data_IF_501570795942
#
_entry.id   IF_501570795942
#
_cell.length_a   1.000
_cell.length_b   1.000
_cell.length_c   1.000
_cell.angle_alpha   90.00
_cell.angle_beta   90.00
_cell.angle_gamma   90.00
#
_symmetry.space_group_name_H-M   'P 1'
#
loop_
_entity.id
_entity.type
_entity.pdbx_description
1 polymer ?
#
# COMPACT_ATOMS: atom_id res chain seq x y z
N UNK A 1 20.11 -20.39 -62.33
CA UNK A 1 19.42 -19.96 -60.56
C UNK A 1 19.50 -21.58 -60.27
N UNK A 2 20.79 -22.55 -59.75
CA UNK A 2 20.35 -23.75 -59.09
C UNK A 2 19.50 -23.82 -57.95
N UNK A 3 18.43 -24.55 -58.21
CA UNK A 3 17.53 -24.72 -56.94
C UNK A 3 17.98 -26.03 -55.97
N UNK A 4 18.24 -26.45 -55.26
CA UNK A 4 18.95 -27.19 -54.23
C UNK A 4 17.56 -27.36 -53.55
N UNK A 5 16.84 -29.21 -53.43
CA UNK A 5 15.59 -29.60 -53.29
C UNK A 5 16.81 -30.00 -51.45
N UNK A 6 15.53 -29.47 -50.83
CA UNK A 6 15.57 -29.27 -49.11
C UNK A 6 14.83 -30.66 -48.60
N UNK A 7 13.26 -30.35 -48.89
CA UNK A 7 12.65 -31.43 -48.36
C UNK A 7 11.00 -31.58 -49.13
N UNK A 8 10.74 -32.48 -49.22
CA UNK A 8 9.24 -32.75 -49.66
C UNK A 8 8.34 -32.86 -48.44
N UNK A 9 7.22 -31.81 -48.77
CA UNK A 9 6.25 -32.08 -48.17
C UNK A 9 4.82 -32.43 -48.71
N UNK A 10 3.58 -33.05 -48.21
CA UNK A 10 2.28 -33.20 -48.78
C UNK A 10 2.19 -32.32 -49.58
N UNK A 11 2.29 -31.61 -49.62
CA UNK A 11 1.46 -30.45 -50.78
C UNK A 11 2.86 -29.32 -51.09
N UNK A 12 3.58 -29.21 -50.95
CA UNK A 12 4.74 -28.42 -51.55
C UNK A 12 6.26 -28.50 -50.72
N UNK A 13 7.26 -28.70 -52.20
CA UNK A 13 8.55 -28.47 -51.91
C UNK A 13 9.52 -27.74 -51.72
N UNK A 14 9.97 -27.81 -50.59
CA UNK A 14 11.75 -26.99 -50.00
C UNK A 14 12.67 -26.79 -51.11
N UNK A 15 12.78 -25.62 -51.70
CA UNK A 15 14.31 -25.30 -52.37
C UNK A 15 14.87 -24.24 -51.81
N UNK A 16 16.21 -24.55 -51.92
CA UNK A 16 17.17 -23.26 -51.60
C UNK A 16 18.09 -22.86 -52.85
N UNK A 17 18.70 -21.99 -52.63
CA UNK A 17 20.04 -21.38 -53.21
C UNK A 17 20.90 -21.12 -52.28
N UNK A 18 22.62 -21.79 -52.94
CA UNK A 18 23.83 -21.04 -52.09
C UNK A 18 23.63 -19.77 -51.33
N UNK A 19 23.47 -19.20 -52.01
CA UNK A 19 23.40 -17.30 -51.07
C UNK A 19 22.19 -17.67 -50.63
N UNK A 20 21.07 -18.02 -50.56
CA UNK A 20 20.07 -17.79 -49.11
C UNK A 20 20.66 -18.76 -48.30
N UNK A 21 21.05 -19.67 -48.32
CA UNK A 21 21.55 -20.55 -47.01
C UNK A 21 22.64 -19.26 -46.59
N UNK A 22 23.34 -18.93 -47.05
CA UNK A 22 24.73 -18.01 -46.68
C UNK A 22 24.14 -17.01 -45.82
N UNK A 23 22.91 -16.24 -46.06
CA UNK A 23 22.04 -15.34 -45.65
C UNK A 23 21.49 -15.73 -44.51
N UNK A 24 20.84 -16.82 -44.68
CA UNK A 24 20.53 -17.45 -43.43
C UNK A 24 21.44 -17.88 -42.23
N UNK A 25 22.47 -18.23 -42.49
CA UNK A 25 23.35 -19.09 -41.72
C UNK A 25 23.89 -17.04 -41.53
N UNK A 26 24.17 -16.37 -41.61
CA UNK A 26 24.47 -14.61 -41.12
C UNK A 26 23.19 -14.40 -40.65
N UNK A 27 21.99 -14.38 -41.24
CA UNK A 27 21.07 -14.22 -40.01
C UNK A 27 20.93 -14.55 -38.73
N UNK A 28 21.37 -16.02 -38.56
CA UNK A 28 21.27 -16.63 -37.44
C UNK A 28 22.95 -16.31 -36.65
N UNK A 29 23.66 -15.93 -37.16
CA UNK A 29 24.78 -15.46 -36.54
C UNK A 29 24.68 -14.56 -35.80
N UNK A 30 24.23 -13.46 -36.55
CA UNK A 30 23.45 -11.93 -36.00
C UNK A 30 22.62 -11.68 -35.17
N UNK A 31 21.59 -12.86 -35.03
CA UNK A 31 20.62 -12.95 -33.84
C UNK A 31 21.38 -13.23 -32.62
N UNK A 32 22.29 -14.46 -32.91
CA UNK A 32 23.00 -14.87 -31.39
C UNK A 32 23.87 -13.75 -30.96
N UNK A 33 24.43 -12.86 -31.90
CA UNK A 33 25.44 -11.68 -31.24
C UNK A 33 24.72 -10.59 -31.01
N UNK A 34 23.58 -10.50 -31.65
CA UNK A 34 22.64 -9.23 -30.74
C UNK A 34 22.26 -9.49 -29.37
N UNK A 35 21.62 -11.07 -29.20
CA UNK A 35 21.02 -11.49 -27.81
C UNK A 35 22.55 -11.33 -26.79
N UNK A 36 23.40 -11.49 -27.57
CA UNK A 36 24.73 -11.18 -26.42
C UNK A 36 25.21 -10.56 -25.88
N UNK A 37 24.96 -9.30 -27.18
CA UNK A 37 25.17 -7.87 -26.53
C UNK A 37 23.94 -7.04 -25.69
N UNK A 38 22.74 -7.65 -25.94
CA UNK A 38 21.23 -7.39 -25.04
C UNK A 38 21.98 -7.44 -23.73
N UNK A 39 22.16 -8.73 -23.39
CA UNK A 39 22.63 -9.28 -21.99
C UNK A 39 23.92 -8.23 -21.30
N UNK A 40 24.63 -7.97 -21.94
CA UNK A 40 25.52 -7.14 -21.71
C UNK A 40 25.29 -6.04 -21.13
N UNK A 41 24.99 -5.27 -22.17
CA UNK A 41 23.96 -3.99 -21.99
C UNK A 41 23.34 -3.82 -20.73
N UNK A 42 22.20 -5.09 -20.89
CA UNK A 42 21.61 -5.19 -19.73
C UNK A 42 22.32 -5.43 -18.22
N UNK A 43 23.19 -6.48 -18.57
CA UNK A 43 24.25 -6.35 -17.02
C UNK A 43 25.26 -5.21 -16.75
N UNK A 44 25.35 -4.48 -17.91
CA UNK A 44 25.81 -3.28 -17.56
C UNK A 44 24.93 -2.07 -16.98
N UNK A 45 23.98 -1.90 -17.06
CA UNK A 45 22.73 -1.45 -16.39
C UNK A 45 22.37 -1.82 -15.30
N UNK A 46 22.30 -2.97 -15.12
CA UNK A 46 21.72 -3.64 -13.74
C UNK A 46 23.34 -3.29 -12.72
N UNK A 47 24.67 -3.43 -13.35
CA UNK A 47 25.60 -3.36 -11.92
C UNK A 47 25.91 -2.10 -11.47
N UNK A 48 25.40 -0.73 -12.64
CA UNK A 48 25.22 0.47 -12.51
C UNK A 48 24.21 1.18 -11.38
N UNK A 49 23.07 0.56 -11.45
CA UNK A 49 22.17 0.27 -10.69
C UNK A 49 22.41 -0.13 -9.29
N UNK A 50 22.79 -1.13 -9.08
CA UNK A 50 23.39 -1.71 -7.82
C UNK A 50 24.31 -0.51 -6.85
N UNK A 51 25.17 0.11 -7.73
CA UNK A 51 26.05 1.05 -6.88
C UNK A 51 24.95 1.93 -6.34
N UNK A 52 23.52 2.44 -6.79
CA UNK A 52 22.89 3.27 -6.25
C UNK A 52 21.95 2.43 -5.69
N UNK A 53 21.96 1.55 -4.97
CA UNK A 53 20.89 0.36 -4.00
C UNK A 53 20.59 1.45 -2.72
N UNK A 54 21.29 1.37 -2.08
CA UNK A 54 21.45 1.74 -0.78
C UNK A 54 20.68 3.52 -0.80
N UNK A 55 21.24 4.47 -1.58
CA UNK A 55 20.79 5.46 -1.60
C UNK A 55 18.97 5.55 -2.46
N UNK A 56 19.03 4.87 -3.41
CA UNK A 56 17.23 4.53 -3.92
C UNK A 56 16.57 4.28 -3.09
N UNK A 57 16.82 3.17 -2.02
CA UNK A 57 16.35 2.75 -0.71
C UNK A 57 16.13 3.67 0.34
N UNK A 58 16.92 4.60 1.03
CA UNK A 58 16.89 5.75 1.62
C UNK A 58 15.41 6.92 1.53
N UNK A 59 15.68 7.12 -0.13
CA UNK A 59 15.27 7.75 -0.82
C UNK A 59 13.64 7.18 -0.68
N UNK A 60 13.39 5.96 -1.00
CA UNK A 60 12.07 5.51 -0.86
C UNK A 60 11.40 5.38 0.58
N UNK A 61 12.49 5.13 1.50
CA UNK A 61 11.61 4.85 2.73
C UNK A 61 11.30 6.17 3.04
N UNK A 62 11.88 7.87 2.48
CA UNK A 62 12.04 8.99 2.87
C UNK A 62 10.75 9.49 2.54
N UNK A 63 10.26 9.72 0.92
CA UNK A 63 9.01 9.65 0.28
C UNK A 63 7.89 8.57 0.88
N UNK A 64 8.26 7.54 1.12
CA UNK A 64 6.90 6.55 2.36
C UNK A 64 6.44 7.14 3.45
N UNK A 65 7.87 8.10 3.93
CA UNK A 65 7.24 8.48 5.28
C UNK A 65 6.27 9.72 5.19
N UNK A 66 6.83 10.44 3.97
CA UNK A 66 6.20 11.98 3.90
C UNK A 66 5.30 11.72 3.04
N UNK A 67 4.80 10.55 2.28
CA UNK A 67 3.56 10.55 1.89
C UNK A 67 2.03 9.89 2.87
N UNK A 68 2.78 9.45 3.68
CA UNK A 68 1.73 8.83 5.32
C UNK A 68 1.67 10.30 5.82
N UNK A 69 2.69 11.04 6.31
CA UNK A 69 2.61 11.77 7.01
C UNK A 69 1.64 12.99 6.10
N UNK A 70 1.51 13.25 5.23
CA UNK A 70 1.29 14.63 4.30
C UNK A 70 -0.37 13.63 4.25
N UNK A 71 -0.62 12.65 3.99
CA UNK A 71 -2.07 12.12 4.17
C UNK A 71 -2.72 12.15 5.29
N UNK A 72 -2.14 12.21 6.38
CA UNK A 72 -2.35 12.00 8.19
C UNK A 72 -2.82 13.74 8.21
N UNK A 73 -1.89 14.79 7.82
CA UNK A 73 -2.39 15.93 7.69
C UNK A 73 -3.79 16.23 7.07
N UNK A 74 -3.55 16.22 5.92
CA UNK A 74 -5.10 16.45 4.67
C UNK A 74 -6.42 15.90 5.50
N UNK A 75 -5.98 14.27 5.78
CA UNK A 75 -7.08 13.65 6.75
C UNK A 75 -7.78 14.10 7.78
N UNK A 76 -7.12 15.26 8.41
CA UNK A 76 -7.04 15.72 9.81
C UNK A 76 -8.00 17.18 9.55
N UNK A 77 -7.19 17.99 8.74
CA UNK A 77 -7.70 18.82 8.45
C UNK A 77 -8.99 18.80 7.31
N UNK A 78 -9.40 18.38 6.52
CA UNK A 78 -10.79 17.72 5.70
C UNK A 78 -11.84 17.44 6.88
N UNK A 79 -11.33 16.20 7.65
CA UNK A 79 -12.13 15.76 8.74
C UNK A 79 -12.42 16.33 10.07
N UNK A 80 -11.97 17.35 10.06
CA UNK A 80 -11.64 17.78 11.42
C UNK A 80 -11.40 16.85 12.44
N UNK A 81 -10.68 16.23 12.50
CA UNK A 81 -9.90 15.23 13.55
C UNK A 81 -9.02 16.08 14.47
N UNK A 82 -8.60 15.56 15.49
CA UNK A 82 -7.81 16.21 16.84
C UNK A 82 -6.75 15.34 16.81
N UNK A 83 -5.97 16.20 17.49
CA UNK A 83 -4.59 15.58 17.57
C UNK A 83 -4.80 14.41 19.31
N UNK A 84 -4.34 13.88 18.84
CA UNK A 84 -4.77 12.72 20.51
C UNK A 84 -3.37 13.27 21.94
N UNK A 85 -3.94 13.52 22.57
CA UNK A 85 -2.85 13.63 23.63
C UNK A 85 -2.45 12.44 24.71
N UNK A 86 -1.37 11.61 24.10
CA UNK A 86 -1.11 10.49 24.42
C UNK A 86 -0.33 10.29 26.01
N UNK A 87 -1.13 9.70 26.98
CA UNK A 87 -0.46 9.75 28.36
C UNK A 87 0.07 7.97 28.75
N UNK A 88 0.90 7.99 30.07
CA UNK A 88 1.13 6.77 30.85
C UNK A 88 0.20 6.55 31.61
N UNK A 89 -0.70 7.49 31.90
CA UNK A 89 -1.87 6.74 32.92
C UNK A 89 -2.95 5.11 31.90
N UNK A 90 -3.28 5.03 32.78
CA UNK A 90 -4.67 3.80 31.84
C UNK A 90 -5.31 4.86 32.07
N UNK A 91 -5.71 5.47 30.74
CA UNK A 91 -7.21 6.23 30.80
C UNK A 91 -7.15 6.24 29.45
N UNK A 92 -8.51 6.31 28.76
CA UNK A 92 -9.63 6.43 27.32
C UNK A 92 -10.01 7.71 27.87
N UNK A 93 -9.77 9.04 27.69
CA UNK A 93 -11.23 9.98 27.16
C UNK A 93 -11.18 10.33 25.86
N UNK A 94 -12.06 10.14 25.19
CA UNK A 94 -12.76 10.70 23.71
C UNK A 94 -13.94 11.24 24.06
N UNK A 95 -13.53 12.63 23.95
CA UNK A 95 -15.40 13.82 23.35
C UNK A 95 -15.61 13.78 22.44
N UNK A 96 -16.66 13.81 22.19
CA UNK A 96 -17.52 13.86 20.67
C UNK A 96 -16.95 12.92 19.68
N UNK A 97 -16.72 11.43 19.76
CA UNK A 97 -16.19 10.65 19.20
C UNK A 97 -16.59 10.01 18.07
N UNK A 98 -16.18 10.14 16.73
CA UNK A 98 -16.95 9.57 15.53
C UNK A 98 -16.58 8.49 15.24
N UNK A 99 -17.63 7.24 14.35
CA UNK A 99 -16.54 6.26 13.92
C UNK A 99 -15.97 6.86 12.29
N UNK A 100 -14.67 6.95 12.00
CA UNK A 100 -14.43 7.35 10.61
C UNK A 100 -14.73 6.89 9.54
N UNK A 101 -15.27 5.29 9.46
CA UNK A 101 -15.67 5.18 8.38
C UNK A 101 -17.33 5.13 7.77
N UNK A 102 -18.28 5.48 9.22
CA UNK A 102 -19.47 5.50 9.02
C UNK A 102 -20.26 7.42 8.81
N UNK A 103 -19.13 8.17 9.34
CA UNK A 103 -19.51 9.54 9.63
C UNK A 103 -19.15 10.15 7.93
N UNK A 104 -18.83 9.55 7.10
CA UNK A 104 -18.26 9.73 5.81
C UNK A 104 -19.57 8.90 4.78
N UNK A 105 -20.15 8.15 4.59
CA UNK A 105 -21.17 7.51 3.80
C UNK A 105 -22.55 7.07 4.24
N UNK A 106 -22.98 8.50 5.06
CA UNK A 106 -23.88 8.63 5.61
C UNK A 106 -24.73 10.05 4.84
N UNK A 107 -25.89 10.32 4.46
CA UNK A 107 -26.58 11.37 4.11
C UNK A 107 -26.80 12.09 5.79
N UNK A 108 -26.94 11.17 6.51
CA UNK A 108 -27.28 11.32 7.94
C UNK A 108 -26.05 11.95 9.08
N UNK A 109 -26.48 12.43 9.74
CA UNK A 109 -25.27 13.54 10.70
C UNK A 109 -25.14 12.30 11.84
N UNK A 110 -24.09 12.29 11.80
CA UNK A 110 -23.62 10.85 12.28
C UNK A 110 -23.36 11.65 13.91
N UNK A 111 -24.35 10.55 15.11
CA UNK A 111 -24.13 10.92 16.00
C UNK A 111 -22.80 10.39 17.02
N UNK A 112 -22.27 11.11 18.06
CA UNK A 112 -21.35 11.47 18.79
C UNK A 112 -21.48 10.68 19.65
N UNK A 113 -20.24 10.37 19.94
CA UNK A 113 -20.25 9.57 21.16
C UNK A 113 -19.01 9.60 22.46
N UNK A 114 -19.45 9.75 23.61
CA UNK A 114 -18.27 9.45 24.83
C UNK A 114 -17.63 8.73 25.34
N UNK A 115 -16.46 8.36 25.83
CA UNK A 115 -16.01 7.47 26.20
C UNK A 115 -15.01 8.16 27.30
N UNK A 116 -15.13 7.70 28.48
CA UNK A 116 -14.32 7.96 29.79
C UNK A 116 -14.32 6.50 30.61
N UNK A 117 -13.03 5.79 30.42
CA UNK A 117 -12.15 5.02 31.11
C UNK A 117 -10.90 5.78 31.87
N UNK A 118 -10.78 5.51 33.13
CA UNK A 118 -9.99 5.88 33.45
C UNK A 118 -9.90 5.17 35.51
N UNK A 119 -9.17 5.21 36.08
CA UNK A 119 -8.71 4.59 37.28
C UNK A 119 -10.28 4.31 38.01
N UNK A 120 -10.95 5.52 37.86
CA UNK A 120 -12.66 5.04 38.68
C UNK A 120 -13.38 4.51 37.85
N UNK A 121 -13.13 4.42 36.50
CA UNK A 121 -14.46 3.78 36.31
C UNK A 121 -13.53 2.79 34.56
N UNK A 122 -13.70 2.05 35.18
CA UNK A 122 -12.69 0.68 34.34
C UNK A 122 -13.50 0.09 33.84
N UNK A 123 -14.46 -0.19 33.68
CA UNK A 123 -15.61 -1.24 32.79
C UNK A 123 -16.72 -0.75 32.54
N UNK A 124 -16.96 -0.76 30.82
CA UNK A 124 -18.17 -0.50 30.80
C UNK A 124 -18.68 -1.44 30.19
N UNK A 125 -20.18 -1.00 31.23
CA UNK A 125 -21.07 -2.65 30.16
C UNK A 125 -22.10 -2.00 29.07
N UNK A 126 -22.27 -2.25 28.00
CA UNK A 126 -22.79 -1.84 26.49
C UNK A 126 -23.84 -2.78 26.41
N UNK A 127 -25.32 -2.03 26.67
CA UNK A 127 -26.63 -2.81 26.39
C UNK A 127 -26.85 -2.58 25.73
N UNK A 128 -28.28 -2.92 24.65
CA UNK A 128 -29.25 -1.92 23.91
C UNK A 128 -30.25 -3.62 23.20
N UNK A 129 -30.76 -3.08 22.37
CA UNK A 129 -31.29 -3.86 20.80
C UNK A 129 -30.41 -4.17 19.91
N UNK A 130 -31.03 -5.08 19.61
CA UNK A 130 -29.87 -5.79 17.98
C UNK A 130 -30.22 -4.74 17.16
N UNK A 131 -29.22 -4.04 16.43
CA UNK A 131 -28.86 -2.83 15.50
C UNK A 131 -28.80 -1.43 15.99
N UNK A 132 -28.77 -1.35 17.54
CA UNK A 132 -28.38 -0.48 17.98
C UNK A 132 -27.73 0.76 18.20
N UNK A 133 -26.69 0.13 17.58
CA UNK A 133 -25.50 0.57 16.78
C UNK A 133 -24.37 0.27 18.36
N UNK A 134 -24.49 -0.88 18.94
CA UNK A 134 -23.42 -1.62 20.32
C UNK A 134 -21.88 -1.63 19.56
N UNK A 135 -22.23 -2.49 18.32
CA UNK A 135 -20.70 -2.68 17.94
C UNK A 135 -20.06 -1.92 16.91
N UNK A 136 -21.18 -0.98 16.69
CA UNK A 136 -20.43 0.37 16.39
C UNK A 136 -19.33 1.39 16.69
N UNK A 137 -20.46 1.51 18.23
CA UNK A 137 -19.71 1.98 19.68
C UNK A 137 -18.55 1.63 20.11
N UNK A 138 -18.28 -0.06 19.84
CA UNK A 138 -17.11 -0.62 20.07
C UNK A 138 -15.90 -0.25 19.89
N UNK A 139 -16.39 -0.55 17.92
CA UNK A 139 -15.24 -0.40 17.05
C UNK A 139 -14.92 1.09 16.73
N UNK A 140 -15.74 2.38 17.15
CA UNK A 140 -15.35 3.15 16.62
C UNK A 140 -14.51 3.57 17.86
N UNK A 141 -14.70 3.36 19.51
CA UNK A 141 -13.08 3.33 20.22
C UNK A 141 -11.92 2.77 19.98
N UNK A 142 -12.16 1.50 19.21
CA UNK A 142 -10.96 0.63 19.02
C UNK A 142 -10.10 1.37 17.94
N UNK A 143 -10.85 1.64 16.98
CA UNK A 143 -10.33 2.30 15.59
C UNK A 143 -9.75 3.80 16.22
N UNK A 144 -9.97 4.56 17.16
CA UNK A 144 -9.87 5.92 17.29
C UNK A 144 -8.53 5.40 18.21
N UNK A 145 -8.21 4.47 18.82
CA UNK A 145 -7.31 3.95 19.53
C UNK A 145 -5.94 3.61 18.74
N UNK A 146 -6.40 2.53 17.85
CA UNK A 146 -5.16 2.14 16.80
C UNK A 146 -5.05 3.43 15.79
N UNK A 147 -5.86 4.50 15.74
CA UNK A 147 -5.25 5.51 14.60
C UNK A 147 -4.13 6.19 15.59
N UNK A 148 -4.55 6.55 16.81
CA UNK A 148 -3.96 7.93 17.96
C UNK A 148 -2.42 6.75 18.13
N UNK A 149 -2.23 5.48 17.99
CA UNK A 149 -1.01 4.78 18.39
C UNK A 149 -0.10 4.68 17.28
N UNK A 150 -0.88 5.20 15.85
CA UNK A 150 -0.03 4.82 14.60
C UNK A 150 0.45 6.39 14.52
N UNK A 151 0.36 7.15 15.07
CA UNK A 151 0.55 8.69 15.35
C UNK A 151 -0.03 9.74 14.58
N UNK A 152 -1.68 9.24 14.15
CA UNK A 152 -2.59 10.07 13.40
C UNK A 152 -3.38 10.53 14.52
N UNK A 153 -3.89 11.57 13.67
CA UNK A 153 -5.02 12.60 14.21
C UNK A 153 -6.51 11.37 14.72
N UNK A 154 -7.59 11.71 15.27
CA UNK A 154 -8.59 11.18 15.67
C UNK A 154 -9.66 11.47 15.35
N UNK A 155 -11.19 10.82 15.21
CA UNK A 155 -12.02 11.12 15.08
C UNK A 155 -12.79 12.30 16.24
N UNK A 156 -12.38 12.96 16.84
CA UNK A 156 -13.01 13.28 18.32
C UNK A 156 -12.72 14.58 18.52
N UNK A 157 -13.69 15.45 19.25
CA UNK A 157 -13.31 17.08 19.34
C UNK A 157 -12.08 16.97 20.61
N UNK A 158 -12.30 16.32 21.47
CA UNK A 158 -11.04 15.79 22.41
C UNK A 158 -10.54 14.25 22.53
N UNK A 159 -9.26 14.11 22.81
CA UNK A 159 -8.80 12.89 22.46
C UNK A 159 -7.56 12.86 23.48
N UNK A 160 -7.78 11.98 24.80
CA UNK A 160 -6.58 11.64 25.69
C UNK A 160 -6.60 9.95 25.86
N UNK A 161 -5.39 9.33 25.34
CA UNK A 161 -5.69 7.62 25.44
C UNK A 161 -4.11 7.53 26.04
N UNK A 162 -4.33 6.55 27.01
CA UNK A 162 -3.36 5.72 27.76
C UNK A 162 -2.43 5.08 26.86
N UNK A 163 -1.39 4.33 27.30
CA UNK A 163 -1.12 3.19 26.92
C UNK A 163 -1.93 1.76 27.01
N UNK A 164 -2.07 1.33 25.98
CA UNK A 164 -3.14 -0.09 25.87
C UNK A 164 -2.25 -1.03 25.49
N UNK A 165 -2.52 -2.47 26.25
CA UNK A 165 -1.43 -3.73 25.99
C UNK A 165 -2.39 -4.49 24.64
N UNK A 166 -3.49 -3.55 25.06
CA UNK A 166 -4.66 -4.98 23.92
C UNK A 166 -5.80 -4.31 23.50
N UNK A 167 -6.18 -4.98 22.30
CA UNK A 167 -7.61 -4.27 21.63
C UNK A 167 -8.44 -5.23 21.11
#
# INVERSE_FOLDING_TARGET
INYIKIQSLKNSDKYYTEELKLIENNIKIYKEEMKKLENIIYNNAIETIKLHTNEMKETSIALAKLDILSNFAERADVLQWTFPKLTNKKEIILKDNRHPLIENNNDKTFITNDVILNSNNLVYIVTGPNMGGKSTYLRQIAISIIIAHIGCYVPAKKAKIGKIDKI
#
